data_IF_493093851745
#
_entry.id   IF_493093851745
#
_cell.length_a   1.000
_cell.length_b   1.000
_cell.length_c   1.000
_cell.angle_alpha   90.00
_cell.angle_beta   90.00
_cell.angle_gamma   90.00
#
_symmetry.space_group_name_H-M   'P 1'
#
loop_
_entity.id
_entity.type
_entity.pdbx_description
1 polymer ?
#
# COMPACT_ATOMS: atom_id res chain seq x y z
N UNK A 1 8.07 -43.58 57.99
CA UNK A 1 7.20 -44.38 58.23
C UNK A 1 5.86 -43.06 58.86
N UNK A 2 5.00 -42.90 58.70
CA UNK A 2 4.66 -41.93 59.02
C UNK A 2 4.38 -41.30 60.73
N UNK A 3 4.21 -40.27 61.08
CA UNK A 3 3.30 -40.02 62.19
C UNK A 3 1.98 -38.92 61.89
N UNK A 4 0.63 -39.48 62.34
CA UNK A 4 -0.62 -38.72 62.58
C UNK A 4 -0.89 -37.11 63.28
N UNK A 5 -1.26 -36.33 62.51
CA UNK A 5 -2.41 -35.64 63.34
C UNK A 5 -2.46 -34.97 64.69
N UNK A 6 -2.62 -33.46 64.76
CA UNK A 6 -2.89 -32.74 65.76
C UNK A 6 -3.53 -31.44 65.19
N UNK A 7 -4.42 -30.92 65.86
CA UNK A 7 -5.22 -29.36 65.10
C UNK A 7 -4.17 -28.47 66.11
N UNK A 8 -4.30 -27.16 65.63
CA UNK A 8 -4.21 -26.07 66.61
C UNK A 8 -4.82 -25.48 67.47
N UNK A 9 -4.27 -24.42 68.76
CA UNK A 9 -4.73 -24.21 69.68
C UNK A 9 -4.64 -22.91 69.32
N UNK A 10 -5.92 -21.92 69.45
CA UNK A 10 -6.38 -20.67 69.33
C UNK A 10 -5.32 -20.13 70.99
N UNK A 11 -5.61 -18.73 70.43
CA UNK A 11 -5.33 -17.22 71.76
C UNK A 11 -5.28 -16.58 71.35
N UNK A 12 -5.06 -14.96 71.83
CA UNK A 12 -6.32 -14.20 70.96
C UNK A 12 -5.67 -12.58 71.39
N UNK A 13 -6.46 -11.73 70.91
CA UNK A 13 -6.88 -10.19 71.40
C UNK A 13 -6.37 -8.90 70.53
N UNK A 14 -7.38 -7.91 70.39
CA UNK A 14 -7.32 -6.91 70.29
C UNK A 14 -8.56 -5.80 70.04
N UNK A 15 -8.80 -5.29 71.40
CA UNK A 15 -10.37 -4.44 71.65
C UNK A 15 -10.56 -3.15 69.93
N UNK A 16 -11.68 -2.61 69.79
CA UNK A 16 -12.34 -2.75 71.22
C UNK A 16 -13.10 -0.98 70.50
N UNK A 17 -14.00 -1.11 69.73
CA UNK A 17 -14.88 0.21 70.32
C UNK A 17 -15.05 1.89 70.09
N UNK A 18 -15.23 2.37 68.42
CA UNK A 18 -16.16 3.69 68.98
C UNK A 18 -16.75 4.13 67.58
N UNK A 19 -18.14 3.92 67.44
CA UNK A 19 -19.03 4.87 67.29
C UNK A 19 -18.75 6.01 65.53
N UNK A 20 -20.15 5.77 65.52
CA UNK A 20 -20.96 7.21 64.62
C UNK A 20 -21.33 6.36 62.73
N UNK A 21 -22.39 5.73 62.61
CA UNK A 21 -22.90 6.25 61.48
C UNK A 21 -23.81 7.66 61.68
N UNK A 22 -23.56 8.35 60.28
CA UNK A 22 -25.04 9.02 59.95
C UNK A 22 -25.04 8.06 58.53
N UNK A 23 -26.11 7.72 58.53
CA UNK A 23 -27.51 7.05 57.91
C UNK A 23 -27.42 8.07 56.40
N UNK A 24 -27.12 7.48 55.15
CA UNK A 24 -27.53 8.42 53.78
C UNK A 24 -27.12 8.07 52.65
N UNK A 25 -27.38 7.25 52.32
CA UNK A 25 -27.54 6.71 50.89
C UNK A 25 -28.34 5.40 50.94
N UNK A 26 -29.29 5.84 49.47
CA UNK A 26 -30.22 4.80 49.51
C UNK A 26 -29.74 3.78 48.19
N UNK A 27 -29.69 2.28 49.34
CA UNK A 27 -29.01 1.12 48.85
C UNK A 27 -29.61 0.54 48.36
N UNK A 28 -29.68 1.12 46.90
CA UNK A 28 -30.78 -0.37 45.67
C UNK A 28 -30.53 0.47 44.18
N UNK A 29 -29.08 1.02 44.01
CA UNK A 29 -28.69 0.73 42.95
C UNK A 29 -28.78 -1.11 42.24
N UNK A 30 -29.80 -1.29 42.06
CA UNK A 30 -30.22 -2.40 41.34
C UNK A 30 -28.94 -2.23 40.14
N UNK A 31 -28.30 -3.28 39.66
CA UNK A 31 -27.78 -4.12 38.68
C UNK A 31 -28.53 -3.53 36.86
N UNK A 32 -30.16 -3.38 37.32
CA UNK A 32 -30.55 -2.85 36.30
C UNK A 32 -30.67 -1.58 36.26
N UNK A 33 -30.18 -0.65 37.36
CA UNK A 33 -29.95 0.88 37.00
C UNK A 33 -28.83 0.95 36.04
N UNK A 34 -27.91 0.32 36.59
CA UNK A 34 -26.42 0.39 35.72
C UNK A 34 -26.71 0.47 34.49
N UNK A 35 -26.93 -1.07 34.24
CA UNK A 35 -28.04 -1.41 33.13
C UNK A 35 -28.75 -0.32 32.17
N UNK A 36 -29.50 0.11 32.58
CA UNK A 36 -30.55 1.46 32.33
C UNK A 36 -29.29 2.91 31.83
N UNK A 37 -28.90 3.16 32.98
CA UNK A 37 -27.46 3.91 32.47
C UNK A 37 -26.76 3.89 31.45
N UNK A 38 -26.02 2.77 31.05
CA UNK A 38 -25.07 2.02 30.23
C UNK A 38 -26.13 2.41 28.92
N UNK A 39 -27.19 1.76 28.34
CA UNK A 39 -27.75 1.76 27.36
C UNK A 39 -28.21 3.49 27.01
N UNK A 40 -28.90 4.06 28.55
CA UNK A 40 -29.01 5.40 28.02
C UNK A 40 -27.74 6.88 27.41
N UNK A 41 -26.31 6.00 28.23
CA UNK A 41 -25.01 6.76 27.72
C UNK A 41 -24.59 6.01 26.30
N UNK A 42 -24.94 4.76 25.72
CA UNK A 42 -24.74 4.99 24.43
C UNK A 42 -25.71 5.58 23.15
N UNK A 43 -26.87 4.93 24.17
CA UNK A 43 -27.97 6.33 23.38
C UNK A 43 -27.22 7.41 22.91
N UNK A 44 -27.17 8.18 24.39
CA UNK A 44 -27.01 9.22 24.05
C UNK A 44 -25.82 10.19 23.27
N UNK A 45 -24.78 8.61 23.24
CA UNK A 45 -23.34 8.57 21.86
C UNK A 45 -24.08 8.57 21.02
N UNK A 46 -24.28 7.64 20.72
CA UNK A 46 -25.17 7.46 19.29
C UNK A 46 -25.84 8.65 18.74
N UNK A 47 -26.90 9.11 19.68
CA UNK A 47 -27.87 10.15 19.16
C UNK A 47 -26.80 11.92 18.64
N UNK A 48 -25.31 11.81 19.78
CA UNK A 48 -24.53 12.85 19.52
C UNK A 48 -23.72 12.78 18.07
N UNK A 49 -24.06 11.50 17.74
CA UNK A 49 -22.93 11.51 16.55
C UNK A 49 -24.07 11.31 15.24
N UNK A 50 -25.40 10.98 15.47
CA UNK A 50 -26.15 11.44 14.52
C UNK A 50 -26.74 13.11 14.39
N UNK A 51 -26.13 13.77 15.58
CA UNK A 51 -26.42 15.15 15.32
C UNK A 51 -25.37 15.96 14.65
N UNK A 52 -23.72 15.07 15.47
CA UNK A 52 -22.74 15.97 14.86
C UNK A 52 -22.56 15.48 13.30
N UNK A 53 -23.19 14.31 12.49
CA UNK A 53 -23.20 14.23 11.49
C UNK A 53 -24.51 14.81 10.67
N UNK A 54 -25.44 14.95 11.27
CA UNK A 54 -26.19 15.85 10.68
C UNK A 54 -26.26 17.58 10.17
N UNK A 55 -25.67 18.31 11.28
CA UNK A 55 -24.97 19.37 11.42
C UNK A 55 -24.58 19.71 9.53
N UNK A 56 -23.61 18.49 9.48
CA UNK A 56 -23.20 18.96 8.02
C UNK A 56 -24.06 18.74 6.85
N UNK A 57 -25.60 18.48 6.64
CA UNK A 57 -26.13 18.13 6.02
C UNK A 57 -26.95 19.54 5.87
N UNK A 58 -27.97 19.84 6.96
CA UNK A 58 -28.58 20.95 7.00
C UNK A 58 -28.04 22.48 6.33
N UNK A 59 -26.86 22.22 6.19
CA UNK A 59 -25.57 23.58 5.76
C UNK A 59 -25.66 23.23 4.02
N UNK A 60 -25.57 22.27 3.29
CA UNK A 60 -25.53 21.92 2.31
C UNK A 60 -27.40 21.96 1.62
N UNK A 61 -28.64 21.95 2.32
CA UNK A 61 -29.40 21.81 1.61
C UNK A 61 -30.14 22.97 1.81
N UNK A 62 -29.39 24.04 1.80
CA UNK A 62 -30.30 25.86 1.82
C UNK A 62 -29.77 26.66 1.12
N UNK A 63 -28.89 26.36 0.19
CA UNK A 63 -27.99 27.54 -0.76
C UNK A 63 -28.26 27.21 -2.24
N UNK A 64 -29.02 26.64 -2.83
CA UNK A 64 -29.48 26.94 -4.32
C UNK A 64 -29.90 27.93 -4.56
N UNK A 65 -29.38 29.17 -5.25
CA UNK A 65 -29.97 30.69 -5.88
C UNK A 65 -28.51 31.21 -5.73
N UNK A 66 -28.42 31.11 -6.92
CA UNK A 66 -26.99 32.94 -7.42
C UNK A 66 -25.98 31.89 -7.98
N UNK A 67 -25.60 31.81 -9.06
CA UNK A 67 -23.83 31.74 -9.63
C UNK A 67 -23.18 32.78 -9.41
N UNK A 68 -22.32 33.09 -8.78
CA UNK A 68 -21.17 34.15 -8.71
C UNK A 68 -19.82 32.71 -8.88
N UNK A 69 -19.10 33.66 -9.93
CA UNK A 69 -18.12 32.43 -9.76
C UNK A 69 -17.02 32.87 -8.58
N UNK A 70 -17.07 31.08 -7.68
CA UNK A 70 -16.10 31.10 -6.54
C UNK A 70 -14.62 31.18 -6.58
N UNK A 71 -13.60 31.63 -6.11
CA UNK A 71 -12.65 31.29 -6.38
C UNK A 71 -12.21 30.04 -6.98
N UNK A 72 -11.93 29.87 -8.03
CA UNK A 72 -11.02 28.58 -8.74
C UNK A 72 -10.41 28.21 -7.28
N UNK A 73 -10.65 26.53 -7.15
CA UNK A 73 -9.65 26.07 -6.24
C UNK A 73 -8.61 26.27 -7.23
N UNK A 74 -7.25 26.33 -6.00
CA UNK A 74 -5.75 25.99 -6.57
C UNK A 74 -6.19 24.87 -6.84
N UNK A 75 -5.27 24.58 -8.12
CA UNK A 75 -4.31 23.30 -8.31
C UNK A 75 -4.08 22.91 -7.10
N UNK A 76 -3.53 22.05 -6.43
CA UNK A 76 -2.78 21.35 -5.55
C UNK A 76 -1.80 22.01 -5.97
N UNK A 77 -0.32 22.51 -5.05
CA UNK A 77 0.42 23.11 -5.33
C UNK A 77 1.33 21.87 -6.36
N UNK A 78 2.22 22.06 -7.96
CA UNK A 78 3.03 20.90 -8.14
C UNK A 78 3.77 20.53 -7.23
N UNK A 79 3.87 18.86 -7.10
CA UNK A 79 4.74 18.16 -5.91
C UNK A 79 6.55 18.89 -5.87
N UNK A 80 7.03 19.50 -4.96
CA UNK A 80 8.49 20.00 -5.01
C UNK A 80 9.30 18.85 -6.17
N UNK A 81 10.23 19.70 -7.11
CA UNK A 81 10.69 19.17 -7.84
C UNK A 81 11.67 17.88 -7.21
N UNK A 82 11.46 16.37 -7.67
CA UNK A 82 12.40 15.28 -7.12
C UNK A 82 13.37 16.43 -6.94
N UNK A 83 14.23 16.61 -5.96
CA UNK A 83 15.83 16.42 -6.10
C UNK A 83 16.38 15.28 -6.03
N UNK A 84 17.21 15.08 -7.08
CA UNK A 84 17.44 13.81 -6.96
C UNK A 84 18.92 14.23 -6.76
N UNK A 85 19.78 13.60 -5.33
CA UNK A 85 21.21 13.62 -5.33
C UNK A 85 22.19 13.41 -5.92
N UNK A 86 22.32 14.14 -7.04
CA UNK A 86 23.28 13.66 -8.29
C UNK A 86 24.50 13.28 -7.86
N UNK A 87 25.20 12.38 -7.46
CA UNK A 87 26.37 11.84 -7.39
C UNK A 87 26.92 11.57 -9.09
N UNK A 88 27.82 12.43 -9.60
CA UNK A 88 28.33 12.72 -10.77
C UNK A 88 29.03 11.46 -11.31
N UNK A 89 29.62 10.12 -10.20
CA UNK A 89 30.31 9.09 -10.71
C UNK A 89 29.24 8.25 -10.60
N UNK A 90 28.24 7.77 -10.31
CA UNK A 90 26.73 7.16 -10.85
C UNK A 90 26.48 7.31 -12.31
N UNK A 91 25.98 6.07 -12.44
CA UNK A 91 25.84 5.57 -13.89
C UNK A 91 24.32 6.67 -14.47
N UNK A 92 24.33 7.06 -15.84
CA UNK A 92 23.36 8.00 -16.13
C UNK A 92 21.84 8.12 -16.36
N UNK A 93 21.52 6.61 -15.88
CA UNK A 93 20.10 5.94 -15.80
C UNK A 93 19.65 5.90 -14.86
N UNK A 94 18.49 6.72 -14.63
CA UNK A 94 17.67 6.85 -13.87
C UNK A 94 16.74 6.04 -13.26
N UNK A 95 16.13 5.20 -12.24
CA UNK A 95 15.24 3.67 -11.93
C UNK A 95 14.37 4.59 -11.49
N UNK A 96 13.26 4.28 -11.77
CA UNK A 96 11.51 4.22 -11.40
C UNK A 96 11.59 3.02 -10.54
N UNK A 97 11.39 2.62 -9.34
CA UNK A 97 11.00 1.26 -9.21
C UNK A 97 10.02 1.20 -8.04
N UNK A 98 8.99 0.86 -8.72
CA UNK A 98 7.33 0.63 -9.01
C UNK A 98 6.98 -0.32 -8.38
N UNK A 99 6.49 -0.18 -7.07
CA UNK A 99 5.92 -1.39 -5.97
C UNK A 99 4.31 -1.15 -5.44
N UNK A 100 4.02 -1.87 -5.95
CA UNK A 100 2.23 -2.08 -6.51
C UNK A 100 2.35 -2.41 -4.71
N UNK A 101 1.50 -1.87 -4.06
CA UNK A 101 0.92 -1.92 -2.05
C UNK A 101 -0.67 -2.05 -2.31
N UNK A 102 -0.64 -2.46 -1.35
CA UNK A 102 -2.08 -2.70 -0.23
C UNK A 102 -1.65 -3.76 1.06
N UNK A 103 -1.82 -2.88 2.18
CA UNK A 103 -1.74 -3.99 3.46
C UNK A 103 -1.02 -4.82 3.53
N UNK A 104 0.85 -4.12 3.49
CA UNK A 104 1.97 -4.70 3.69
C UNK A 104 3.00 -4.36 4.14
N UNK A 105 2.50 -3.56 5.15
CA UNK A 105 3.23 -2.30 5.70
C UNK A 105 4.84 -3.22 6.46
N UNK A 106 4.89 -3.95 7.06
CA UNK A 106 5.88 -4.47 7.56
C UNK A 106 6.80 -4.96 6.60
N UNK A 107 6.19 -5.77 5.55
CA UNK A 107 7.19 -6.07 3.86
C UNK A 107 7.91 -4.67 3.88
N UNK A 108 7.38 -3.66 3.84
CA UNK A 108 7.63 -2.15 3.26
C UNK A 108 8.59 -1.73 3.85
N UNK A 109 8.24 -1.40 5.58
CA UNK A 109 9.80 -1.64 6.36
C UNK A 109 11.15 -2.12 6.34
N UNK A 110 11.23 -3.14 5.64
CA UNK A 110 12.03 -4.02 5.45
C UNK A 110 12.66 -3.88 4.01
N UNK A 111 11.39 -3.62 3.05
CA UNK A 111 12.13 -2.74 1.57
C UNK A 111 12.79 -2.17 1.22
N UNK A 112 12.16 -0.86 2.00
CA UNK A 112 12.65 0.98 1.57
C UNK A 112 14.29 0.86 1.81
N UNK A 113 14.77 0.26 2.89
CA UNK A 113 15.58 0.44 3.51
C UNK A 113 16.91 -0.46 2.77
N UNK A 114 16.18 -1.77 2.86
CA UNK A 114 17.06 -2.44 1.72
C UNK A 114 17.30 -2.49 0.44
N UNK A 115 16.49 -2.16 -0.23
CA UNK A 115 16.29 -1.81 -1.72
C UNK A 115 17.38 -0.41 -1.95
N UNK A 116 16.91 0.54 -1.07
CA UNK A 116 18.12 1.69 -1.07
C UNK A 116 19.74 1.62 -0.92
N UNK A 117 19.58 0.46 0.12
CA UNK A 117 21.04 0.31 0.24
C UNK A 117 21.74 -0.65 -0.86
N UNK A 118 20.63 -1.63 -1.18
CA UNK A 118 21.48 -2.51 -2.53
C UNK A 118 21.27 -1.93 -3.92
N UNK A 119 20.67 -0.50 -3.88
CA UNK A 119 20.86 0.24 -4.92
C UNK A 119 21.77 1.24 -5.13
N UNK A 120 22.15 1.69 -3.96
CA UNK A 120 23.39 2.90 -3.84
C UNK A 120 24.58 2.05 -3.70
N UNK A 121 25.06 0.79 -3.33
CA UNK A 121 25.94 0.24 -3.39
C UNK A 121 26.46 0.05 -5.02
N UNK A 122 25.28 -0.40 -5.74
CA UNK A 122 25.46 -0.45 -7.14
C UNK A 122 25.83 1.17 -8.09
N UNK A 123 25.67 1.81 -7.24
CA UNK A 123 25.85 3.21 -7.88
C UNK A 123 24.77 3.49 -8.87
N UNK A 124 23.06 3.02 -8.33
CA UNK A 124 22.20 3.52 -9.51
C UNK A 124 21.43 4.23 -9.11
N UNK A 125 20.90 5.46 -9.89
CA UNK A 125 20.37 6.44 -9.32
C UNK A 125 19.03 5.87 -9.34
N UNK A 126 18.05 6.36 -8.18
CA UNK A 126 17.01 5.37 -7.85
C UNK A 126 15.49 6.45 -6.99
N UNK A 127 14.42 5.92 -7.51
CA UNK A 127 13.30 6.45 -6.84
C UNK A 127 12.33 5.51 -6.41
N UNK A 128 11.68 5.45 -5.40
CA UNK A 128 10.74 4.14 -4.79
C UNK A 128 9.41 4.97 -4.55
N UNK A 129 8.88 4.58 -5.63
CA UNK A 129 7.33 4.64 -5.81
C UNK A 129 6.55 3.70 -5.30
N UNK A 130 5.78 3.83 -4.06
CA UNK A 130 4.68 2.51 -2.91
C UNK A 130 3.40 3.51 -4.14
N UNK A 131 2.88 2.71 -4.56
CA UNK A 131 1.71 2.50 -5.71
C UNK A 131 0.04 1.44 -4.71
N UNK A 132 0.56 2.74 -3.61
CA UNK A 132 -1.09 2.27 -2.72
C UNK A 132 -2.59 2.47 -3.21
N UNK A 133 -2.79 0.97 -3.64
CA UNK A 133 -4.25 1.25 -3.37
C UNK A 133 -5.47 1.32 -2.68
N UNK A 134 -6.02 2.68 -2.64
CA UNK A 134 -6.84 2.85 -1.39
C UNK A 134 -8.31 2.16 -1.68
N UNK A 135 -8.84 2.17 -3.20
CA UNK A 135 -10.42 1.49 -3.02
C UNK A 135 -10.23 0.16 -2.69
N UNK A 136 -11.59 -0.18 -2.72
CA UNK A 136 -12.05 -1.69 -2.11
C UNK A 136 -11.92 -2.48 -2.96
N UNK A 137 -11.86 -2.48 -4.66
CA UNK A 137 -11.69 -3.51 -5.58
C UNK A 137 -10.54 -4.24 -5.32
N UNK A 138 -10.49 -5.64 -5.82
CA UNK A 138 -9.79 -6.49 -5.63
C UNK A 138 -8.10 -5.93 -6.42
N UNK A 139 -7.30 -6.37 -5.55
CA UNK A 139 -5.80 -5.94 -5.85
C UNK A 139 -5.74 -5.99 -6.81
N UNK A 140 -4.82 -4.87 -7.84
CA UNK A 140 -4.10 -4.81 -9.37
C UNK A 140 -3.59 -4.17 -9.73
N UNK A 141 -2.44 -5.71 -9.18
CA UNK A 141 -0.79 -5.04 -9.89
C UNK A 141 -0.19 -4.34 -10.64
N UNK A 142 -0.89 -4.70 -11.94
CA UNK A 142 -0.61 -3.73 -13.32
C UNK A 142 -1.38 -2.61 -13.58
N UNK A 143 -2.49 -2.05 -13.44
CA UNK A 143 -2.68 -0.95 -13.29
C UNK A 143 -2.35 -0.19 -12.83
N UNK A 144 -1.98 -0.43 -11.31
CA UNK A 144 -0.45 0.13 -9.90
C UNK A 144 0.35 0.30 -10.86
N UNK A 145 1.01 -0.37 -11.49
CA UNK A 145 2.39 0.26 -12.06
C UNK A 145 1.83 0.95 -13.22
N UNK A 146 1.00 1.02 -14.04
CA UNK A 146 0.77 1.58 -15.03
C UNK A 146 0.42 3.28 -14.51
N UNK A 147 0.21 3.41 -13.53
CA UNK A 147 -0.26 4.63 -12.72
C UNK A 147 1.61 4.92 -12.11
N UNK A 148 1.85 4.27 -11.38
CA UNK A 148 3.24 4.27 -11.17
C UNK A 148 4.53 4.58 -12.25
N UNK A 149 4.43 4.18 -13.43
CA UNK A 149 4.93 4.72 -14.26
C UNK A 149 4.64 6.06 -15.22
N UNK A 150 3.33 6.21 -15.25
CA UNK A 150 2.67 8.01 -15.47
C UNK A 150 3.47 8.81 -14.60
N UNK A 151 3.26 8.62 -12.99
CA UNK A 151 3.46 9.36 -12.20
C UNK A 151 5.33 9.29 -12.02
N UNK A 152 5.94 8.78 -12.28
CA UNK A 152 7.64 8.45 -12.09
C UNK A 152 8.06 9.46 -13.20
N UNK A 153 7.10 10.60 -13.95
CA UNK A 153 7.43 11.46 -14.97
C UNK A 153 8.05 11.13 -15.93
N UNK A 154 9.08 12.25 -16.56
CA UNK A 154 10.35 12.27 -17.43
C UNK A 154 11.29 12.02 -16.90
N UNK A 155 11.63 12.43 -15.37
CA UNK A 155 13.21 12.26 -14.90
C UNK A 155 13.51 11.01 -14.70
N UNK A 156 12.89 9.79 -15.07
CA UNK A 156 13.41 8.48 -14.84
C UNK A 156 13.29 7.77 -16.33
N UNK A 157 14.55 6.95 -16.54
CA UNK A 157 14.70 6.62 -17.89
C UNK A 157 14.23 4.99 -18.25
N UNK A 158 14.14 3.97 -16.68
CA UNK A 158 13.22 2.82 -17.08
C UNK A 158 12.74 2.47 -15.53
N UNK A 159 12.24 1.39 -15.49
CA UNK A 159 11.24 1.35 -14.64
C UNK A 159 11.75 -0.09 -13.85
N UNK A 160 11.51 -0.57 -12.58
CA UNK A 160 11.50 -1.87 -12.31
C UNK A 160 10.70 -1.93 -11.39
N UNK A 161 9.19 -3.09 -12.02
CA UNK A 161 8.10 -3.71 -11.45
C UNK A 161 8.51 -4.57 -9.92
N UNK A 162 7.89 -4.27 -9.12
CA UNK A 162 9.00 -4.79 -8.16
C UNK A 162 8.08 -5.32 -7.16
N UNK A 163 7.51 -6.49 -6.52
CA UNK A 163 6.98 -6.87 -5.61
C UNK A 163 7.70 -6.79 -4.21
N UNK A 164 6.88 -6.09 -3.54
CA UNK A 164 7.57 -5.56 -1.99
C UNK A 164 7.63 -6.39 -1.41
N UNK A 165 7.77 -7.76 -1.40
CA UNK A 165 8.12 -8.71 -0.06
C UNK A 165 9.69 -10.22 -0.71
N UNK A 166 9.98 -9.10 -2.35
CA UNK A 166 11.19 -10.01 -2.86
C UNK A 166 11.99 -9.32 -2.47
N UNK A 167 13.26 -9.48 -2.16
CA UNK A 167 13.95 -9.18 -1.61
C UNK A 167 15.94 -9.91 -2.10
N UNK A 168 16.20 -8.46 -3.00
CA UNK A 168 17.64 -9.60 -3.51
C UNK A 168 18.79 -9.79 -2.63
N UNK A 169 19.25 -10.26 -2.78
CA UNK A 169 20.36 -11.42 -1.45
C UNK A 169 21.80 -11.50 -2.51
N UNK A 170 21.57 -11.64 -3.46
CA UNK A 170 23.32 -11.67 -4.49
C UNK A 170 23.39 -9.70 -5.29
N UNK A 171 24.43 -9.78 -4.83
CA UNK A 171 24.49 -8.31 -5.08
C UNK A 171 25.00 -8.63 -6.80
N UNK A 172 24.98 -9.87 -7.50
CA UNK A 172 25.71 -9.75 -9.02
C UNK A 172 24.45 -9.59 -9.56
N UNK A 173 22.90 -9.55 -8.91
CA UNK A 173 21.79 -9.62 -9.66
C UNK A 173 21.70 -7.88 -10.34
N UNK A 174 21.46 -8.20 -11.36
CA UNK A 174 21.26 -6.72 -12.74
C UNK A 174 20.38 -6.05 -12.31
N UNK A 175 20.83 -5.07 -11.80
CA UNK A 175 19.91 -3.70 -12.18
C UNK A 175 20.03 -2.75 -12.79
N UNK A 176 20.73 -2.88 -13.81
CA UNK A 176 21.22 -1.70 -14.73
C UNK A 176 20.31 -1.02 -15.66
N UNK A 177 20.47 0.01 -16.77
CA UNK A 177 19.64 0.30 -17.76
C UNK A 177 19.41 -1.13 -18.54
N UNK A 178 18.35 -1.37 -19.00
CA UNK A 178 17.95 -3.18 -19.65
C UNK A 178 18.32 -2.43 -21.28
N UNK A 179 18.77 -2.16 -21.46
CA UNK A 179 19.60 -1.57 -22.88
C UNK A 179 19.05 -2.39 -24.24
N UNK A 180 19.73 -3.93 -23.81
CA UNK A 180 18.83 -5.03 -24.89
C UNK A 180 17.24 -5.05 -25.19
N UNK A 181 16.45 -5.18 -23.92
CA UNK A 181 14.97 -5.31 -24.12
C UNK A 181 14.62 -5.62 -22.50
N UNK A 182 13.63 -6.11 -22.40
CA UNK A 182 13.01 -6.50 -21.24
C UNK A 182 13.90 -7.38 -19.87
N UNK A 183 14.48 -6.97 -18.72
CA UNK A 183 15.13 -7.79 -18.06
C UNK A 183 14.44 -8.44 -16.86
N UNK A 184 14.05 -10.38 -16.58
CA UNK A 184 13.89 -10.40 -15.69
C UNK A 184 14.47 -10.82 -14.37
N UNK A 185 14.24 -10.01 -13.54
CA UNK A 185 15.83 -10.37 -12.26
C UNK A 185 14.82 -11.52 -11.42
N UNK A 186 13.79 -11.54 -11.39
CA UNK A 186 13.22 -12.56 -10.20
C UNK A 186 12.38 -13.55 -11.49
N UNK A 187 13.92 -14.54 -12.31
CA UNK A 187 13.17 -15.46 -13.40
C UNK A 187 13.01 -16.69 -12.52
N UNK A 188 12.39 -17.67 -13.40
CA UNK A 188 11.82 -18.65 -12.56
C UNK A 188 12.78 -19.73 -11.97
N UNK A 189 14.57 -19.52 -12.81
CA UNK A 189 15.09 -20.19 -12.08
C UNK A 189 15.78 -19.47 -10.50
N UNK A 190 15.22 -18.65 -10.46
CA UNK A 190 15.59 -18.02 -9.07
C UNK A 190 14.69 -17.82 -7.79
N UNK A 191 13.52 -17.12 -8.74
CA UNK A 191 12.10 -17.37 -7.97
C UNK A 191 11.49 -18.27 -6.88
N UNK A 192 11.35 -18.12 -5.27
CA UNK A 192 11.17 -18.94 -4.46
C UNK A 192 9.65 -20.01 -4.48
N UNK A 193 9.17 -19.77 -5.38
CA UNK A 193 7.99 -20.67 -5.95
C UNK A 193 7.56 -20.82 -7.01
N UNK A 194 7.61 -20.05 -8.07
CA UNK A 194 7.33 -20.16 -9.35
C UNK A 194 8.27 -20.19 -10.40
N UNK A 195 8.24 -21.64 -10.79
CA UNK A 195 9.24 -22.21 -11.84
C UNK A 195 9.48 -22.21 -13.07
N UNK A 196 7.97 -22.10 -13.93
CA UNK A 196 7.38 -22.33 -15.19
C UNK A 196 7.91 -21.11 -16.19
N UNK A 197 8.28 -21.60 -17.56
CA UNK A 197 9.37 -20.95 -17.98
C UNK A 197 8.49 -19.63 -18.74
N UNK A 198 7.16 -19.23 -18.66
CA UNK A 198 6.85 -18.15 -19.31
C UNK A 198 6.72 -17.43 -17.52
N UNK A 199 7.00 -17.59 -16.48
CA UNK A 199 6.68 -16.53 -15.55
C UNK A 199 7.46 -15.15 -15.50
N UNK A 200 6.48 -14.29 -15.65
CA UNK A 200 7.51 -12.78 -15.57
C UNK A 200 6.48 -11.88 -14.38
N UNK A 201 6.84 -12.89 -13.63
CA UNK A 201 6.15 -11.94 -12.00
C UNK A 201 7.49 -11.47 -11.23
N UNK A 202 6.71 -10.84 -9.76
CA UNK A 202 8.13 -10.53 -8.93
C UNK A 202 9.01 -9.55 -9.65
N UNK A 203 10.17 -9.38 -10.01
CA UNK A 203 11.02 -8.30 -10.14
C UNK A 203 11.42 -8.20 -11.78
N UNK A 204 11.02 -7.36 -12.72
CA UNK A 204 11.01 -7.24 -14.11
C UNK A 204 11.34 -5.54 -14.51
N UNK A 205 12.24 -5.41 -14.97
CA UNK A 205 12.83 -3.84 -15.63
C UNK A 205 12.57 -3.86 -17.22
N UNK A 206 12.38 -2.73 -17.28
CA UNK A 206 12.41 -2.29 -18.81
C UNK A 206 12.56 -0.46 -18.70
N UNK A 207 12.81 -0.36 -20.08
CA UNK A 207 13.39 0.89 -20.50
C UNK A 207 11.71 1.42 -20.57
N UNK A 208 12.06 2.85 -20.06
CA UNK A 208 10.40 3.35 -20.38
C UNK A 208 10.18 3.15 -22.15
N UNK A 209 10.62 3.41 -23.13
CA UNK A 209 10.82 3.16 -24.52
C UNK A 209 9.96 1.65 -24.54
N UNK A 210 10.88 0.51 -23.82
CA UNK A 210 10.30 -0.57 -24.33
C UNK A 210 9.20 -1.01 -23.67
N UNK A 211 8.60 -0.21 -22.40
CA UNK A 211 7.01 -0.01 -21.44
C UNK A 211 5.99 0.77 -22.57
N UNK A 212 6.73 1.50 -22.92
CA UNK A 212 5.74 2.52 -24.04
C UNK A 212 4.91 1.63 -25.17
N UNK A 213 5.68 0.79 -25.84
CA UNK A 213 5.84 -0.05 -26.85
C UNK A 213 4.67 -1.14 -26.58
N UNK A 214 4.65 -1.91 -25.57
CA UNK A 214 3.82 -2.95 -24.71
C UNK A 214 2.77 -2.12 -24.09
N UNK A 215 2.50 -0.96 -23.74
CA UNK A 215 1.40 -0.41 -23.17
C UNK A 215 0.49 -0.33 -24.48
N UNK A 216 0.53 -0.43 -25.75
CA UNK A 216 -0.71 -0.05 -26.70
C UNK A 216 -1.79 -0.46 -25.94
N UNK A 217 -2.99 -0.21 -25.98
CA UNK A 217 -4.61 -0.17 -25.65
C UNK A 217 -4.99 0.52 -24.39
N UNK A 218 -4.45 1.68 -23.76
CA UNK A 218 -5.08 2.58 -23.45
C UNK A 218 -5.13 3.73 -23.79
N UNK A 219 -6.81 3.74 -24.86
CA UNK A 219 -6.95 5.08 -26.07
C UNK A 219 -6.67 6.47 -25.07
N UNK A 220 -6.60 7.64 -25.83
CA UNK A 220 -6.34 8.68 -25.39
C UNK A 220 -7.49 9.71 -24.58
N UNK A 221 -8.64 8.92 -24.52
CA UNK A 221 -10.24 8.90 -23.91
C UNK A 221 -9.98 8.00 -22.71
N UNK A 222 -9.10 7.41 -22.26
CA UNK A 222 -9.23 6.95 -20.60
C UNK A 222 -7.76 7.82 -19.94
N UNK A 223 -7.14 8.38 -20.07
CA UNK A 223 -6.61 9.93 -19.23
C UNK A 223 -7.81 10.68 -19.09
N UNK A 224 -9.00 10.44 -19.21
CA UNK A 224 -10.29 11.51 -18.33
C UNK A 224 -10.92 10.61 -18.36
N UNK A 225 -11.34 9.36 -17.12
CA UNK A 225 -11.88 8.99 -16.68
C UNK A 225 -11.63 8.03 -15.85
N UNK A 226 -10.84 8.26 -14.61
CA UNK A 226 -10.43 7.60 -13.67
C UNK A 226 -11.38 7.39 -12.85
N UNK A 227 -12.63 7.59 -12.83
CA UNK A 227 -14.05 7.30 -12.35
C UNK A 227 -14.97 6.51 -12.38
N UNK A 228 -14.98 5.88 -13.37
CA UNK A 228 -15.84 4.65 -13.77
C UNK A 228 -16.18 3.50 -12.91
N UNK A 229 -17.07 2.72 -12.76
CA UNK A 229 -16.95 1.82 -12.23
C UNK A 229 -16.83 0.80 -13.28
N UNK A 230 -15.98 -0.32 -13.14
CA UNK A 230 -15.62 -1.85 -14.07
C UNK A 230 -13.99 -1.35 -14.41
N UNK A 231 -13.20 -0.36 -13.71
CA UNK A 231 -12.18 -0.56 -14.18
C UNK A 231 -11.10 -1.74 -13.38
N UNK A 232 -11.46 -3.11 -13.84
CA UNK A 232 -10.37 -4.35 -13.17
C UNK A 232 -11.22 -5.39 -13.88
N UNK A 233 -11.14 -5.17 -15.27
CA UNK A 233 -11.34 -6.45 -15.96
C UNK A 233 -10.26 -5.76 -17.10
N UNK A 234 -9.26 -6.34 -16.86
CA UNK A 234 -8.08 -6.96 -17.43
C UNK A 234 -7.59 -8.01 -16.74
N UNK A 235 -7.62 -9.09 -17.37
CA UNK A 235 -7.30 -10.34 -16.49
C UNK A 235 -5.98 -10.47 -16.24
N UNK A 236 -5.27 -11.32 -15.53
CA UNK A 236 -3.86 -11.66 -15.75
C UNK A 236 -2.62 -12.34 -16.64
N UNK A 237 -2.64 -10.78 -17.36
CA UNK A 237 -2.19 -11.09 -18.64
C UNK A 237 -1.24 -10.17 -18.72
N UNK A 238 0.27 -10.37 -18.33
CA UNK A 238 0.96 -10.12 -19.04
C UNK A 238 1.59 -11.44 -19.76
N UNK A 239 0.68 -12.03 -19.79
CA UNK A 239 1.36 -13.33 -20.79
C UNK A 239 1.93 -13.18 -22.34
N UNK A 240 2.18 -11.62 -22.40
CA UNK A 240 2.99 -11.72 -23.72
C UNK A 240 4.46 -11.83 -23.73
N UNK A 241 5.03 -11.94 -22.31
CA UNK A 241 6.40 -11.85 -22.66
C UNK A 241 7.10 -13.41 -22.49
N UNK A 242 6.56 -14.25 -23.52
CA UNK A 242 7.42 -15.79 -23.93
C UNK A 242 8.83 -16.13 -24.45
N UNK A 243 9.56 -16.25 -23.61
CA UNK A 243 11.01 -16.48 -24.25
C UNK A 243 10.95 -16.92 -26.46
N UNK A 244 11.53 -16.17 -26.64
CA UNK A 244 12.03 -16.23 -28.24
C UNK A 244 13.23 -16.65 -28.13
N UNK A 245 13.89 -18.46 -28.33
CA UNK A 245 15.23 -18.82 -28.55
C UNK A 245 16.45 -17.77 -28.91
N UNK A 246 17.36 -16.90 -27.70
CA UNK A 246 18.13 -15.81 -27.91
C UNK A 246 18.16 -14.68 -27.32
N UNK A 247 17.54 -14.35 -26.35
CA UNK A 247 17.46 -13.30 -25.78
C UNK A 247 16.83 -12.08 -25.99
N UNK A 248 15.51 -12.29 -26.99
CA UNK A 248 14.70 -11.16 -27.64
C UNK A 248 13.44 -11.19 -27.68
N UNK A 249 12.61 -10.00 -27.02
CA UNK A 249 11.36 -10.40 -26.32
C UNK A 249 10.49 -9.90 -27.90
N UNK A 250 9.44 -10.39 -28.15
CA UNK A 250 8.24 -9.91 -28.97
C UNK A 250 6.92 -9.52 -28.41
N UNK A 251 6.94 -7.90 -29.26
CA UNK A 251 5.90 -7.03 -29.30
C UNK A 251 4.56 -7.61 -29.77
N UNK A 252 3.46 -6.78 -29.78
CA UNK A 252 1.85 -7.61 -29.96
C UNK A 252 1.55 -7.24 -31.21
N UNK A 253 2.48 -7.34 -32.05
CA UNK A 253 2.40 -7.65 -33.68
C UNK A 253 3.55 -8.35 -34.19
N UNK A 254 3.47 -9.85 -33.78
CA UNK A 254 3.64 -10.96 -34.83
C UNK A 254 3.37 -11.03 -36.30
N UNK A 255 3.99 -10.41 -37.13
CA UNK A 255 4.28 -10.93 -38.21
C UNK A 255 5.99 -11.66 -38.60
N UNK A 256 6.52 -12.83 -38.77
CA UNK A 256 7.81 -12.82 -39.18
C UNK A 256 8.01 -12.23 -40.70
N UNK A 257 8.55 -11.43 -41.08
CA UNK A 257 9.12 -11.13 -42.32
C UNK A 257 10.18 -12.01 -42.92
N UNK A 258 10.27 -12.83 -43.31
CA UNK A 258 11.39 -13.38 -43.98
C UNK A 258 11.96 -12.64 -45.51
N UNK A 259 13.33 -11.96 -44.91
CA UNK A 259 14.48 -12.78 -46.18
C UNK A 259 15.07 -11.99 -45.75
#
# INVERSE_FOLDING_TARGET
MFPSRRKAAQLPWEDGRSRLIPSGLPRKCSVFHLFVACLLLGFLSLLWLQLSCSGDVARTARGQGQETPGPLRACPPEPPREHWEEDESWGPHRLAVLVPFRERFEELLVFVPHMHRFLSKKKIQHHIYVLNQVDHFRFNRAALINAGFLESGNSTDYIAMHDVDLLPLNEELDYGFPEAGPFHVASPELHPLYHYKTYVGGILLLSKQHYQLVRPGMPALLRARQHLPGWGLWPEEWQFWGPVDGGSFLGPAGEPRAS
#
